data_IF_438199723019
#
_entry.id   IF_438199723019
#
_cell.length_a   1.000
_cell.length_b   1.000
_cell.length_c   1.000
_cell.angle_alpha   90.00
_cell.angle_beta   90.00
_cell.angle_gamma   90.00
#
_symmetry.space_group_name_H-M   'P 1'
#
loop_
_entity.id
_entity.type
_entity.pdbx_description
1 polymer ?
#
# COMPACT_ATOMS: atom_id res chain seq x y z
N UNK A 1 -7.30 10.41 -11.22
CA UNK A 1 -6.47 10.28 -12.23
C UNK A 1 -5.21 10.89 -11.42
N UNK A 2 -5.85 12.73 -10.88
CA UNK A 2 -4.52 13.53 -10.15
C UNK A 2 -3.93 12.44 -8.47
N UNK A 3 -5.00 12.71 -7.78
CA UNK A 3 -4.44 11.56 -6.61
C UNK A 3 -3.82 10.08 -6.72
N UNK A 4 -4.77 9.54 -8.08
CA UNK A 4 -4.07 8.17 -8.18
C UNK A 4 -2.48 8.10 -8.70
N UNK A 5 -2.60 9.25 -9.50
CA UNK A 5 -1.04 9.54 -10.14
C UNK A 5 -0.12 9.55 -8.99
N UNK A 6 -0.38 10.69 -8.03
CA UNK A 6 0.86 10.80 -6.95
C UNK A 6 0.62 9.70 -6.16
N UNK A 7 -0.14 9.00 -5.76
CA UNK A 7 -0.30 7.39 -5.01
C UNK A 7 0.11 6.58 -5.86
N UNK A 8 0.38 6.29 -7.50
CA UNK A 8 1.23 5.36 -7.86
C UNK A 8 2.63 5.14 -7.97
N UNK A 9 3.31 6.74 -7.70
CA UNK A 9 4.80 6.69 -7.65
C UNK A 9 5.56 6.12 -6.19
N UNK A 10 4.58 5.90 -5.09
CA UNK A 10 4.38 5.13 -4.03
C UNK A 10 4.67 3.90 -4.31
N UNK A 11 3.46 2.99 -4.71
CA UNK A 11 3.32 1.45 -4.64
C UNK A 11 4.47 1.62 -6.21
N UNK A 12 4.90 1.99 -7.30
CA UNK A 12 6.09 1.74 -7.70
C UNK A 12 7.54 1.18 -6.99
N UNK A 13 7.81 2.61 -6.54
CA UNK A 13 9.36 3.08 -6.44
C UNK A 13 9.58 2.20 -4.98
N UNK A 14 8.78 2.36 -3.97
CA UNK A 14 9.19 2.13 -2.73
C UNK A 14 9.30 0.68 -2.09
N UNK A 15 8.52 -0.36 -2.97
CA UNK A 15 8.72 -1.94 -3.23
C UNK A 15 9.72 -2.07 -2.88
N UNK A 16 10.38 -1.84 -4.38
CA UNK A 16 11.81 -2.00 -4.86
C UNK A 16 13.06 -1.71 -4.11
N UNK A 17 12.94 -0.49 -3.62
CA UNK A 17 14.08 0.24 -2.59
C UNK A 17 13.79 -0.70 -1.19
N UNK A 18 12.85 -0.96 -1.22
CA UNK A 18 12.54 -1.74 0.44
C UNK A 18 13.27 -3.47 -0.23
N UNK A 19 12.95 -3.72 -0.88
CA UNK A 19 13.73 -5.33 -1.89
C UNK A 19 14.80 -5.14 -1.60
N UNK A 20 15.34 -3.66 -2.41
CA UNK A 20 16.99 -3.49 -2.96
C UNK A 20 17.55 -3.73 -1.34
N UNK A 21 17.16 -2.71 0.21
CA UNK A 21 17.82 -2.58 1.16
C UNK A 21 17.73 -4.16 1.78
N UNK A 22 16.79 -4.64 1.64
CA UNK A 22 17.02 -5.83 2.00
C UNK A 22 18.05 -6.66 1.66
N UNK A 23 18.19 -7.04 0.15
CA UNK A 23 19.39 -7.87 -0.34
C UNK A 23 20.54 -7.37 -0.12
N UNK A 24 20.86 -5.86 -0.19
CA UNK A 24 21.79 -5.11 0.79
C UNK A 24 22.57 -5.82 1.84
N UNK A 25 21.32 -5.74 2.86
CA UNK A 25 21.95 -6.28 4.12
C UNK A 25 21.92 -7.71 4.38
N UNK A 26 21.28 -8.58 3.68
CA UNK A 26 21.90 -9.83 3.15
C UNK A 26 23.00 -10.52 3.24
N UNK A 27 23.92 -8.86 2.04
CA UNK A 27 24.91 -9.40 1.23
C UNK A 27 25.87 -8.96 2.73
N UNK A 28 25.82 -7.81 3.23
CA UNK A 28 26.53 -6.79 4.18
C UNK A 28 26.72 -7.83 5.35
N UNK A 29 25.27 -9.07 6.07
CA UNK A 29 25.15 -9.77 7.01
C UNK A 29 26.41 -10.66 6.97
N UNK A 30 26.52 -11.32 5.61
CA UNK A 30 27.38 -12.45 5.11
C UNK A 30 28.67 -12.12 4.70
N UNK A 31 29.58 -10.86 5.35
CA UNK A 31 30.65 -10.22 5.21
C UNK A 31 30.87 -9.62 6.48
N UNK A 32 31.05 -10.13 7.29
CA UNK A 32 31.08 -9.85 8.97
C UNK A 32 32.52 -9.34 9.08
N UNK A 33 32.47 -7.60 8.72
CA UNK A 33 33.15 -6.99 9.72
C UNK A 33 33.05 -5.10 9.73
N UNK A 34 31.39 -5.30 8.92
CA UNK A 34 31.49 -3.84 9.44
C UNK A 34 30.43 -3.77 10.17
N UNK A 35 30.61 -2.94 11.38
CA UNK A 35 30.70 -2.05 12.36
C UNK A 35 29.16 -1.70 12.29
N UNK A 36 28.14 -2.33 12.90
CA UNK A 36 27.05 -0.58 13.75
C UNK A 36 27.30 0.63 14.03
N UNK A 37 27.04 0.71 12.35
CA UNK A 37 27.04 2.64 12.80
C UNK A 37 25.41 2.96 13.37
N UNK A 38 25.90 3.27 14.69
CA UNK A 38 25.39 3.51 15.45
C UNK A 38 24.59 5.30 14.87
N UNK A 39 23.53 5.30 13.72
CA UNK A 39 22.90 6.36 13.62
C UNK A 39 21.27 6.74 14.37
N UNK A 40 21.68 7.54 15.08
CA UNK A 40 20.68 8.16 16.03
C UNK A 40 19.53 8.54 15.16
N UNK A 41 18.33 8.30 15.40
CA UNK A 41 17.08 8.42 14.75
C UNK A 41 16.32 9.91 15.02
N UNK A 42 16.48 10.59 13.34
CA UNK A 42 16.24 11.28 13.30
C UNK A 42 14.39 12.28 13.81
N UNK A 43 15.10 12.82 14.94
CA UNK A 43 13.37 13.19 15.75
C UNK A 43 12.23 13.95 14.97
N UNK A 44 11.48 13.82 14.11
CA UNK A 44 10.56 14.61 13.35
C UNK A 44 9.59 15.56 14.11
N UNK A 45 9.50 16.62 13.50
CA UNK A 45 9.04 17.22 14.67
C UNK A 45 6.87 17.30 13.95
N UNK A 46 6.43 16.96 14.64
CA UNK A 46 4.86 16.48 14.57
C UNK A 46 3.89 18.01 14.15
N UNK A 47 3.78 18.28 12.86
CA UNK A 47 2.69 19.25 12.70
C UNK A 47 1.02 18.28 12.63
N UNK A 48 0.29 17.76 13.76
CA UNK A 48 -0.44 17.05 14.27
C UNK A 48 -2.33 17.81 13.83
N UNK A 49 -2.03 18.53 12.87
CA UNK A 49 -3.55 20.05 12.73
C UNK A 49 -3.76 18.97 11.83
N UNK A 50 -5.33 18.16 12.34
CA UNK A 50 -6.00 17.93 11.21
C UNK A 50 -6.45 16.51 10.51
N UNK A 51 -5.30 15.45 10.43
CA UNK A 51 -5.60 14.36 9.33
C UNK A 51 -5.89 13.32 10.87
N UNK A 52 -6.98 11.93 10.25
CA UNK A 52 -6.82 11.07 11.07
C UNK A 52 -5.37 10.32 11.19
N UNK A 53 -5.39 10.18 12.41
CA UNK A 53 -3.62 9.82 13.08
C UNK A 53 -3.09 8.37 12.05
N UNK A 54 -2.17 8.79 11.28
CA UNK A 54 -1.13 7.84 10.81
C UNK A 54 -1.16 7.06 10.77
N UNK A 55 -0.96 7.01 12.69
CA UNK A 55 -0.68 5.62 13.26
C UNK A 55 -1.75 5.06 13.26
N UNK A 56 -3.19 5.41 13.49
CA UNK A 56 -4.11 4.25 13.55
C UNK A 56 -4.68 3.66 11.96
N UNK A 57 -4.30 4.63 10.95
CA UNK A 57 -4.05 4.12 9.89
C UNK A 57 -3.54 2.74 9.63
N UNK A 58 -2.30 3.15 10.32
CA UNK A 58 -1.47 1.95 10.04
C UNK A 58 -1.83 0.92 10.77
N UNK A 59 -2.26 0.88 11.95
CA UNK A 59 -2.36 -0.20 13.03
C UNK A 59 -3.90 -0.70 12.26
N UNK A 60 -5.05 0.34 11.33
CA UNK A 60 -6.25 -0.01 11.01
C UNK A 60 -5.92 -1.92 10.11
N UNK A 61 -4.94 -0.68 9.16
CA UNK A 61 -4.02 -1.90 7.81
C UNK A 61 -3.59 -3.21 8.41
N UNK A 62 -2.65 -3.17 9.23
CA UNK A 62 -1.34 -3.77 9.85
C UNK A 62 -1.82 -4.89 11.03
N UNK A 63 -2.77 -4.28 11.76
CA UNK A 63 -3.29 -4.86 13.58
C UNK A 63 -1.87 -5.23 13.80
N UNK A 64 -1.87 -6.98 14.50
CA UNK A 64 -1.15 -7.33 15.15
C UNK A 64 0.29 -7.80 14.52
N UNK A 65 -0.03 -7.69 13.29
CA UNK A 65 1.30 -7.35 12.19
C UNK A 65 2.26 -5.84 12.63
N UNK A 66 1.94 -5.34 12.84
CA UNK A 66 2.51 -4.02 12.90
C UNK A 66 3.75 -4.02 13.70
N UNK A 67 3.75 -4.24 14.25
CA UNK A 67 5.44 -4.44 15.23
C UNK A 67 6.01 -5.30 14.48
N UNK A 68 6.25 -6.69 13.77
CA UNK A 68 6.60 -7.21 12.92
C UNK A 68 7.48 -6.74 11.96
N UNK A 69 6.24 -5.66 11.30
CA UNK A 69 6.98 -5.02 9.77
C UNK A 69 7.98 -3.76 10.39
N UNK A 70 7.26 -3.22 11.61
CA UNK A 70 8.47 -2.09 12.13
C UNK A 70 9.86 -2.42 12.40
N UNK A 71 9.77 -4.04 12.94
CA UNK A 71 10.84 -4.38 13.19
C UNK A 71 11.73 -4.66 12.17
N UNK A 72 10.99 -5.42 10.98
CA UNK A 72 11.61 -5.78 9.80
C UNK A 72 12.49 -4.78 8.88
N UNK A 73 11.68 -3.29 8.72
CA UNK A 73 12.17 -2.13 8.26
C UNK A 73 13.19 -1.58 9.22
N UNK A 74 13.25 -1.69 10.21
CA UNK A 74 14.17 -1.03 11.33
C UNK A 74 15.71 -1.69 10.79
N UNK A 75 15.35 -3.04 10.93
CA UNK A 75 16.59 -3.71 10.57
C UNK A 75 17.53 -3.01 9.31
N UNK A 76 16.31 -2.85 8.34
CA UNK A 76 16.83 -2.28 7.38
C UNK A 76 17.60 -1.05 7.32
N UNK A 77 17.08 -0.14 8.26
CA UNK A 77 17.38 1.26 8.23
C UNK A 77 16.72 1.60 9.55
N UNK A 78 17.08 2.35 10.41
CA UNK A 78 16.18 2.58 12.05
C UNK A 78 15.54 3.54 11.28
N UNK A 79 15.40 4.74 10.74
CA UNK A 79 14.61 5.45 10.31
C UNK A 79 13.54 5.24 9.70
N UNK A 80 13.59 4.12 8.70
CA UNK A 80 12.37 3.75 7.71
C UNK A 80 11.07 4.21 7.51
N UNK A 81 10.93 3.21 8.93
CA UNK A 81 9.89 2.78 9.28
C UNK A 81 8.91 4.16 9.44
N UNK A 82 9.50 5.23 10.27
CA UNK A 82 9.21 6.43 10.71
C UNK A 82 8.77 7.68 9.44
N UNK A 83 9.83 7.22 8.57
CA UNK A 83 9.68 7.87 6.95
C UNK A 83 8.28 7.02 6.40
N UNK A 84 8.14 5.83 6.27
CA UNK A 84 6.94 5.29 6.06
C UNK A 84 5.89 5.55 6.39
N UNK A 85 5.85 5.05 7.54
CA UNK A 85 4.74 6.09 8.49
C UNK A 85 3.76 7.16 8.72
N UNK A 86 5.30 8.19 8.61
CA UNK A 86 4.88 9.79 8.42
C UNK A 86 4.25 10.60 6.78
N UNK A 87 5.29 9.88 6.43
CA UNK A 87 5.35 10.44 4.86
C UNK A 87 4.56 9.95 4.11
N UNK A 88 4.25 8.28 3.79
CA UNK A 88 3.04 7.63 3.17
C UNK A 88 1.90 7.69 3.95
N UNK A 89 1.79 7.02 5.03
CA UNK A 89 0.69 7.12 6.03
C UNK A 89 -0.15 8.12 6.40
N UNK A 90 0.82 9.11 6.63
CA UNK A 90 0.44 10.49 7.18
C UNK A 90 -0.19 11.34 6.01
N UNK A 91 0.84 11.49 5.36
CA UNK A 91 0.67 13.04 4.19
C UNK A 91 -0.28 12.47 2.78
N UNK A 92 0.33 11.25 2.61
CA UNK A 92 -0.46 10.51 1.19
C UNK A 92 -1.05 9.63 1.10
N UNK A 93 -1.30 8.65 1.92
CA UNK A 93 -2.71 7.89 2.02
C UNK A 93 -3.96 8.01 3.02
N UNK A 94 -3.39 9.13 4.11
CA UNK A 94 -4.41 9.54 5.38
C UNK A 94 -4.95 10.37 4.59
N UNK A 95 -6.36 10.90 4.72
CA UNK A 95 -6.97 11.70 4.17
C UNK A 95 -7.24 12.91 5.68
N UNK A 96 -7.42 14.29 4.97
CA UNK A 96 -7.60 15.01 5.92
C UNK A 96 -9.07 15.10 6.46
N UNK A 97 -9.29 14.98 7.91
CA UNK A 97 -10.62 14.72 8.42
C UNK A 97 -11.75 15.71 7.83
N UNK A 98 -11.15 16.94 7.90
CA UNK A 98 -12.29 17.71 7.42
C UNK A 98 -12.15 17.76 5.51
N UNK A 99 -11.44 17.57 5.21
CA UNK A 99 -11.03 17.18 3.54
C UNK A 99 -11.28 15.60 3.01
N UNK A 100 -11.71 14.63 3.29
CA UNK A 100 -11.55 13.22 2.20
C UNK A 100 -10.84 13.59 0.79
N UNK A 101 -10.02 12.49 0.72
CA UNK A 101 -9.88 12.56 -0.65
C UNK A 101 -10.85 12.05 -1.83
N UNK A 102 -10.67 12.31 -3.26
CA UNK A 102 -11.85 11.54 -4.03
C UNK A 102 -11.50 10.25 -4.12
N UNK A 103 -10.59 9.53 -3.62
CA UNK A 103 -10.30 8.11 -3.83
C UNK A 103 -10.64 7.15 -2.63
N UNK A 104 -10.54 7.68 -1.68
CA UNK A 104 -10.88 7.14 -0.20
C UNK A 104 -10.05 5.88 0.05
N UNK A 105 -10.34 4.60 0.85
CA UNK A 105 -9.57 3.67 1.28
C UNK A 105 -9.80 2.46 0.07
N UNK A 106 -10.85 2.29 0.00
CA UNK A 106 -11.26 1.27 -0.99
C UNK A 106 -10.30 1.57 -3.04
N UNK A 107 -10.88 2.62 -3.27
CA UNK A 107 -9.70 2.93 -4.45
C UNK A 107 -8.82 2.85 -4.63
N UNK A 108 -8.45 3.82 -3.33
CA UNK A 108 -6.54 3.62 -3.19
C UNK A 108 -6.10 2.44 -2.74
N UNK A 109 -6.93 1.23 -2.17
CA UNK A 109 -6.20 -0.17 -2.47
C UNK A 109 -6.36 -1.03 -3.84
N UNK A 110 -7.57 -0.66 -4.46
CA UNK A 110 -7.61 -1.40 -5.76
C UNK A 110 -6.50 0.02 -6.42
N UNK A 111 -6.43 0.93 -6.70
CA UNK A 111 -5.36 1.72 -7.74
C UNK A 111 -3.82 0.57 -6.93
N UNK A 112 -3.70 0.19 -6.00
CA UNK A 112 -2.41 0.21 -5.45
C UNK A 112 -2.04 -1.22 -6.05
N UNK A 113 -3.48 -2.59 -6.21
CA UNK A 113 -3.56 -3.90 -6.48
C UNK A 113 -2.83 -4.08 -7.99
N UNK A 114 -4.18 -2.91 -8.51
CA UNK A 114 -3.63 -2.97 -9.95
C UNK A 114 -1.93 -2.59 -10.31
N UNK A 115 -1.16 -1.53 -10.06
CA UNK A 115 0.19 -1.29 -10.11
C UNK A 115 0.67 -1.84 -9.42
N UNK A 116 0.83 -3.10 -8.45
CA UNK A 116 1.53 -3.94 -8.33
C UNK A 116 1.59 -5.19 -9.22
N UNK A 117 0.03 -5.83 -9.63
CA UNK A 117 0.41 -6.86 -10.49
C UNK A 117 0.88 -6.34 -12.29
N UNK A 118 0.31 -5.25 -12.14
CA UNK A 118 0.93 -4.44 -13.62
C UNK A 118 2.79 -4.72 -13.45
N UNK A 119 3.34 -4.54 -12.68
CA UNK A 119 4.70 -4.15 -12.00
C UNK A 119 5.43 -5.15 -11.87
N UNK A 120 4.89 -6.25 -11.96
CA UNK A 120 5.24 -7.63 -11.88
C UNK A 120 6.33 -8.41 -10.91
N UNK A 121 6.50 -8.13 -9.87
CA UNK A 121 7.23 -8.34 -8.74
C UNK A 121 7.29 -8.45 -7.38
N UNK A 122 6.59 -7.99 -6.76
CA UNK A 122 6.34 -7.20 -5.62
C UNK A 122 5.10 -8.03 -4.44
N UNK A 123 5.25 -9.51 -4.47
CA UNK A 123 4.35 -10.20 -3.70
C UNK A 123 3.92 -10.29 -2.24
N UNK A 124 5.30 -9.50 -1.43
CA UNK A 124 5.20 -9.07 0.14
C UNK A 124 3.96 -7.68 -0.11
N UNK A 125 4.11 -6.95 -1.09
CA UNK A 125 3.13 -5.83 -1.19
C UNK A 125 1.95 -5.60 -1.52
N UNK A 126 1.68 -6.61 -2.38
CA UNK A 126 0.54 -7.05 -2.99
C UNK A 126 -0.42 -7.54 -2.00
N UNK A 127 -0.17 -8.65 -1.30
CA UNK A 127 -0.70 -9.02 -0.14
C UNK A 127 -1.13 -7.97 1.07
N UNK A 128 0.06 -7.15 1.39
CA UNK A 128 -0.49 -5.42 2.06
C UNK A 128 -1.72 -5.09 1.81
N UNK A 129 -1.57 -4.57 0.31
CA UNK A 129 -2.68 -3.91 -0.29
C UNK A 129 -4.37 -4.84 -0.25
N UNK A 130 -4.17 -6.14 -0.24
CA UNK A 130 -4.93 -7.46 -0.29
C UNK A 130 -5.83 -7.37 0.49
N UNK A 131 -4.70 -7.30 2.12
CA UNK A 131 -5.03 -7.61 3.39
C UNK A 131 -5.77 -5.75 3.73
N UNK A 132 -5.06 -4.92 3.69
CA UNK A 132 -5.81 -3.71 3.79
C UNK A 132 -7.35 -3.12 2.69
N UNK A 133 -7.40 -3.90 2.32
CA UNK A 133 -8.67 -3.90 0.50
C UNK A 133 -9.73 -4.43 2.00
N UNK A 134 -8.97 -5.78 1.94
CA UNK A 134 -10.29 -6.89 2.48
C UNK A 134 -10.82 -6.32 4.47
N UNK A 135 -9.69 -5.43 5.01
CA UNK A 135 -10.11 -4.55 6.13
C UNK A 135 -10.47 -3.52 6.23
N UNK A 136 -11.07 -2.72 4.58
CA UNK A 136 -11.67 -1.72 4.85
C UNK A 136 -13.35 -2.37 5.10
N UNK A 137 -13.32 -3.60 4.51
CA UNK A 137 -14.44 -3.86 4.61
C UNK A 137 -15.00 -5.04 6.28
N UNK A 138 -14.33 -4.04 7.17
CA UNK A 138 -14.84 -5.14 8.33
C UNK A 138 -15.75 -4.23 9.44
N UNK A 139 -16.83 -4.40 9.75
CA UNK A 139 -17.68 -4.17 10.47
C UNK A 139 -17.75 -3.65 11.80
N UNK A 140 -16.68 -4.78 12.43
CA UNK A 140 -15.89 -4.56 14.23
C UNK A 140 -15.01 -3.22 14.08
N UNK A 141 -14.63 -2.58 13.02
CA UNK A 141 -13.50 -1.41 13.58
C UNK A 141 -14.03 -0.34 13.02
N UNK A 142 -14.75 -0.22 11.83
CA UNK A 142 -15.29 1.37 11.41
C UNK A 142 -17.07 1.29 11.37
N UNK A 143 -17.50 0.45 12.36
CA UNK A 143 -19.17 0.97 13.19
C UNK A 143 -19.71 0.04 11.65
N UNK A 144 -20.69 -0.11 12.20
CA UNK A 144 -22.30 -0.73 11.85
C UNK A 144 -22.07 -0.88 10.61
N UNK A 145 -22.85 -2.27 10.05
CA UNK A 145 -23.10 -2.62 8.92
C UNK A 145 -23.46 -1.97 7.76
N UNK A 146 -24.39 -0.91 8.33
CA UNK A 146 -25.25 0.28 7.68
C UNK A 146 -24.73 1.56 7.52
N UNK A 147 -23.01 1.82 7.88
CA UNK A 147 -22.21 2.75 8.10
C UNK A 147 -21.23 2.09 6.39
N UNK A 148 -20.97 1.12 6.97
CA UNK A 148 -20.16 0.30 5.73
C UNK A 148 -21.04 0.40 4.44
N UNK A 149 -22.14 -0.31 4.62
CA UNK A 149 -23.29 0.03 3.20
C UNK A 149 -22.76 1.51 2.73
N UNK A 150 -23.12 2.56 3.54
CA UNK A 150 -23.09 3.94 3.50
C UNK A 150 -21.85 4.17 2.45
N UNK A 151 -20.66 4.40 3.27
CA UNK A 151 -19.57 4.41 2.42
C UNK A 151 -19.05 4.38 1.16
N UNK A 152 -19.87 2.47 0.89
CA UNK A 152 -19.39 1.92 0.04
C UNK A 152 -20.59 2.71 -1.62
N UNK A 153 -21.80 2.79 -1.06
CA UNK A 153 -22.61 3.54 -2.00
C UNK A 153 -21.91 4.47 -2.59
N UNK A 154 -21.56 5.41 -1.68
CA UNK A 154 -21.20 7.16 -1.84
C UNK A 154 -19.92 6.93 -2.51
N UNK A 155 -19.20 5.79 -2.41
CA UNK A 155 -17.64 6.11 -3.18
C UNK A 155 -17.48 4.71 -4.46
N UNK A 156 -17.93 4.21 -4.48
CA UNK A 156 -17.83 3.22 -6.01
C UNK A 156 -19.25 2.67 -6.09
N UNK A 157 -20.34 2.96 -5.91
CA UNK A 157 -21.31 2.64 -6.32
C UNK A 157 -21.82 1.17 -5.89
N UNK A 158 -22.85 0.38 -6.32
CA UNK A 158 -23.18 -1.44 -5.71
C UNK A 158 -22.46 -2.38 -6.60
N UNK A 159 -22.19 -3.23 -5.41
CA UNK A 159 -21.29 -4.49 -5.80
C UNK A 159 -19.89 -4.31 -5.05
N UNK A 160 -19.82 -2.95 -4.55
CA UNK A 160 -18.13 -3.18 -3.72
C UNK A 160 -18.33 -4.34 -2.91
N UNK A 161 -18.94 -4.25 -1.89
CA UNK A 161 -19.56 -5.37 -1.02
C UNK A 161 -18.63 -6.63 -0.97
N UNK A 162 -19.24 -7.13 -2.74
CA UNK A 162 -18.49 -8.08 -3.31
C UNK A 162 -16.82 -8.24 -3.77
N UNK A 163 -16.76 -7.24 -4.23
CA UNK A 163 -15.23 -6.85 -4.59
C UNK A 163 -14.28 -6.94 -3.61
N UNK A 164 -14.89 -6.67 -2.02
CA UNK A 164 -14.09 -6.67 -0.81
C UNK A 164 -14.00 -8.50 -0.59
N UNK A 165 -14.60 -9.30 -0.88
CA UNK A 165 -14.96 -10.54 -0.52
C UNK A 165 -13.54 -11.67 -1.29
N UNK A 166 -13.11 -12.74 -1.14
CA UNK A 166 -12.48 -13.50 -1.32
C UNK A 166 -12.06 -13.52 -2.99
N UNK A 167 -13.82 -14.29 -3.73
CA UNK A 167 -14.00 -14.56 -4.90
C UNK A 167 -13.89 -13.41 -6.07
N UNK A 168 -14.17 -11.77 -5.09
CA UNK A 168 -14.01 -10.30 -5.74
C UNK A 168 -12.31 -9.92 -5.70
N UNK A 169 -11.75 -10.40 -4.86
CA UNK A 169 -10.19 -10.01 -4.78
C UNK A 169 -9.43 -10.80 -5.35
N UNK A 170 -9.72 -12.13 -5.62
CA UNK A 170 -9.34 -13.43 -6.92
C UNK A 170 -9.98 -12.73 -8.30
N UNK A 171 -11.21 -12.22 -8.62
CA UNK A 171 -11.64 -11.88 -9.54
C UNK A 171 -10.89 -10.07 -10.45
N UNK A 172 -10.28 -9.51 -9.64
CA UNK A 172 -9.69 -8.03 -9.73
C UNK A 172 -8.65 -8.77 -10.02
N UNK A 173 -7.81 -9.20 -9.19
CA UNK A 173 -6.28 -9.62 -9.59
C UNK A 173 -6.20 -10.92 -10.58
N UNK A 174 -6.93 -11.33 -11.33
CA UNK A 174 -7.31 -12.03 -12.48
C UNK A 174 -7.61 -11.29 -13.66
N UNK A 175 -8.41 -10.36 -13.23
CA UNK A 175 -8.85 -9.12 -14.75
C UNK A 175 -7.92 -8.73 -14.78
N UNK A 176 -7.21 -8.07 -13.99
CA UNK A 176 -5.79 -7.21 -14.45
C UNK A 176 -4.58 -7.66 -14.84
N UNK A 177 -4.22 -8.95 -14.34
CA UNK A 177 -3.42 -9.91 -15.20
C UNK A 177 -3.75 -10.52 -16.43
N UNK A 178 -5.26 -10.53 -16.66
CA UNK A 178 -5.34 -10.58 -18.29
C UNK A 178 -4.90 -9.44 -19.25
N UNK A 179 -5.61 -8.17 -19.02
CA UNK A 179 -5.33 -6.88 -19.33
C UNK A 179 -4.08 -6.50 -19.66
N UNK A 180 -3.31 -7.07 -18.59
CA UNK A 180 -1.25 -6.71 -18.58
C UNK A 180 -1.03 -7.68 -19.78
N UNK A 181 -1.52 -8.67 -19.62
CA UNK A 181 -1.51 -9.89 -20.67
C UNK A 181 -1.63 -9.55 -22.12
N UNK A 182 -2.68 -9.13 -22.25
CA UNK A 182 -3.67 -8.34 -23.51
C UNK A 182 -2.42 -6.94 -23.76
N UNK A 183 -2.06 -6.00 -23.13
CA UNK A 183 -1.55 -5.11 -23.51
C UNK A 183 0.08 -5.81 -24.24
N UNK A 184 1.02 -6.30 -23.50
CA UNK A 184 1.68 -7.18 -24.12
C UNK A 184 2.13 -7.78 -25.10
N UNK A 185 0.83 -8.47 -25.91
CA UNK A 185 0.95 -9.07 -26.66
C UNK A 185 0.33 -7.93 -27.88
N UNK A 186 0.16 -6.86 -27.74
CA UNK A 186 -0.61 -5.83 -28.59
C UNK A 186 0.59 -5.18 -28.62
N UNK A 187 1.55 -4.79 -28.38
CA UNK A 187 3.01 -3.88 -28.26
C UNK A 187 3.77 -5.20 -28.68
N UNK A 188 3.82 -6.16 -28.54
CA UNK A 188 5.36 -6.83 -29.08
C UNK A 188 4.21 -7.39 -30.57
N UNK A 189 3.05 -7.20 -30.79
CA UNK A 189 2.65 -7.39 -32.30
C UNK A 189 3.07 -6.11 -33.24
N UNK A 190 2.65 -4.84 -32.60
CA UNK A 190 3.32 -3.51 -33.28
C UNK A 190 4.90 -3.63 -33.60
N UNK A 191 5.50 -3.75 -32.57
CA UNK A 191 6.70 -3.85 -32.49
C UNK A 191 7.40 -5.11 -33.59
N UNK A 192 6.58 -6.17 -34.02
CA UNK A 192 7.03 -7.29 -34.80
C UNK A 192 6.26 -6.55 -36.70
N UNK A 193 5.76 -5.68 -36.64
CA UNK A 193 4.81 -5.29 -37.92
C UNK A 193 6.00 -3.72 -38.25
N UNK A 194 7.16 -3.66 -37.96
CA UNK A 194 8.02 -2.85 -38.43
C UNK A 194 9.06 -3.43 -38.36
#
# INVERSE_FOLDING_TARGET
IRESSLKLILFIRIPKSINALNRFNEIISLDSDSTSSNCQTFKQHQADRGRRSYKELWKSVYGPLSKRLIAKLSDSNPDLPNHIILSHYGHLLSDPAERPGPLGRIATSLVAIGTLCSSNKLGPQLLSHVLGLKKAFNPTIDGDEDQIRRLSKNSMGDGVDWLLRDKGVIWIIKSINQLVALVHQTESSIIKSH
#
